data_IF_599192865538
#
_entry.id   IF_599192865538
#
_cell.length_a   1.000
_cell.length_b   1.000
_cell.length_c   1.000
_cell.angle_alpha   90.00
_cell.angle_beta   90.00
_cell.angle_gamma   90.00
#
_symmetry.space_group_name_H-M   'P 1'
#
loop_
_entity.id
_entity.type
_entity.pdbx_description
1 polymer ?
#
# COMPACT_ATOMS: atom_id res chain seq x y z
N UNK A 1 2.72 -3.16 26.32
CA UNK A 1 1.86 -1.56 26.76
C UNK A 1 2.69 -0.48 26.16
N UNK A 2 2.27 0.35 25.67
CA UNK A 2 3.14 1.11 24.53
C UNK A 2 2.05 2.55 24.97
N UNK A 3 2.90 3.13 24.15
CA UNK A 3 2.39 4.70 24.04
C UNK A 3 0.98 4.62 22.95
N UNK A 4 0.08 5.24 23.22
CA UNK A 4 -0.56 5.89 21.61
C UNK A 4 0.28 6.54 20.68
N UNK A 5 1.49 6.58 20.53
CA UNK A 5 2.15 7.12 19.64
C UNK A 5 1.74 6.75 18.24
N UNK A 6 2.21 7.50 17.22
CA UNK A 6 1.77 7.22 15.52
C UNK A 6 2.70 6.25 15.11
N UNK A 7 3.61 5.59 15.73
CA UNK A 7 5.36 4.70 15.26
C UNK A 7 4.33 3.26 15.57
N UNK A 8 3.33 3.46 16.85
CA UNK A 8 2.60 2.06 17.37
C UNK A 8 1.36 1.78 16.97
N UNK A 9 0.41 2.91 16.72
CA UNK A 9 -0.98 2.70 16.28
C UNK A 9 -0.71 3.79 14.93
N UNK A 10 -1.57 3.49 14.20
CA UNK A 10 -2.14 4.48 13.01
C UNK A 10 -3.87 4.96 13.15
N UNK A 11 -3.92 6.25 13.90
CA UNK A 11 -5.28 6.71 14.07
C UNK A 11 -5.74 7.01 13.23
N UNK A 12 -5.49 7.25 12.40
CA UNK A 12 -6.33 7.74 11.21
C UNK A 12 -5.93 6.66 9.31
N UNK A 13 -5.52 5.77 9.91
CA UNK A 13 -5.30 4.84 8.52
C UNK A 13 -6.67 4.26 8.24
N UNK A 14 -6.81 4.02 7.20
CA UNK A 14 -7.88 3.49 6.13
C UNK A 14 -7.77 1.67 6.14
N UNK A 15 -8.35 0.80 6.38
CA UNK A 15 -7.94 -0.71 6.17
C UNK A 15 -7.69 -0.84 4.86
N UNK A 16 -7.18 -1.56 4.26
CA UNK A 16 -7.18 -2.01 2.62
C UNK A 16 -8.56 -3.70 2.80
N UNK A 17 -8.91 -3.71 1.57
CA UNK A 17 -9.94 -4.74 1.24
C UNK A 17 -8.86 -6.61 2.08
N UNK A 18 -8.06 -6.08 1.82
CA UNK A 18 -7.12 -7.12 2.26
C UNK A 18 -7.30 -7.66 3.29
N UNK A 19 -7.13 -5.99 4.31
CA UNK A 19 -6.68 -6.21 5.87
C UNK A 19 -8.20 -6.57 6.62
N UNK A 20 -8.75 -6.25 5.92
CA UNK A 20 -10.24 -6.43 6.33
C UNK A 20 -10.60 -7.66 6.36
N UNK A 21 -10.02 -8.66 5.16
CA UNK A 21 -10.44 -10.08 5.23
C UNK A 21 -9.74 -10.68 6.22
N UNK A 22 -8.61 -10.22 6.23
CA UNK A 22 -7.21 -10.84 7.42
C UNK A 22 -8.29 -10.64 8.98
N UNK A 23 -9.56 -9.90 8.88
CA UNK A 23 -10.24 -9.56 10.24
C UNK A 23 -9.43 -8.43 11.02
N UNK A 24 -8.54 -7.46 10.32
CA UNK A 24 -7.82 -6.31 10.97
C UNK A 24 -9.09 -5.75 11.34
N UNK A 25 -8.52 -4.97 12.81
CA UNK A 25 -9.61 -3.67 13.15
C UNK A 25 -9.04 -2.64 12.99
N UNK A 26 -7.54 -2.26 13.31
CA UNK A 26 -6.69 -0.86 12.81
C UNK A 26 -5.27 -1.28 11.81
N UNK A 27 -5.27 -0.53 10.98
CA UNK A 27 -4.04 -0.43 9.80
C UNK A 27 -2.52 -0.70 10.64
N UNK A 28 -1.80 -1.54 10.19
CA UNK A 28 -0.54 -1.56 10.74
C UNK A 28 0.46 -0.74 10.73
N UNK A 29 0.86 -0.01 11.35
CA UNK A 29 2.62 0.36 11.05
C UNK A 29 3.74 -0.32 10.91
N UNK A 30 4.54 -0.16 10.38
CA UNK A 30 5.88 -1.23 10.14
C UNK A 30 6.06 -1.53 11.13
N UNK A 31 6.14 -0.69 12.34
CA UNK A 31 6.17 -1.75 13.47
C UNK A 31 5.11 -2.50 14.62
N UNK A 32 4.09 -1.94 14.26
CA UNK A 32 2.90 -2.95 14.87
C UNK A 32 3.09 -4.24 13.85
N UNK A 33 3.48 -3.86 12.58
CA UNK A 33 3.44 -5.33 12.18
C UNK A 33 4.69 -6.22 12.01
N UNK A 34 5.71 -5.77 12.10
CA UNK A 34 6.43 -6.52 12.54
C UNK A 34 6.54 -7.41 14.12
N UNK A 35 5.56 -6.28 14.58
CA UNK A 35 5.46 -7.16 16.51
C UNK A 35 4.71 -8.47 15.91
N UNK A 36 3.92 -8.41 15.43
CA UNK A 36 2.85 -9.43 15.25
C UNK A 36 2.62 -10.74 14.65
N UNK A 37 3.99 -10.18 13.55
CA UNK A 37 4.56 -11.32 12.94
C UNK A 37 5.79 -12.36 14.22
N UNK A 38 6.09 -11.17 15.04
CA UNK A 38 6.73 -12.07 16.45
C UNK A 38 5.58 -12.71 17.30
N UNK A 39 4.67 -12.73 16.92
CA UNK A 39 3.58 -13.08 17.85
C UNK A 39 3.59 -12.03 19.39
N UNK A 40 3.48 -10.79 19.01
CA UNK A 40 3.71 -9.85 20.42
C UNK A 40 2.88 -8.82 20.36
N UNK A 41 1.72 -9.44 20.84
CA UNK A 41 0.63 -8.15 21.24
C UNK A 41 0.62 -6.86 21.29
N UNK A 42 0.11 -5.98 20.75
CA UNK A 42 0.82 -4.78 21.10
C UNK A 42 -0.26 -3.70 22.10
N UNK A 43 -0.42 -3.59 23.06
CA UNK A 43 -1.34 -2.92 24.10
C UNK A 43 -1.26 -1.41 24.26
N UNK A 44 -1.85 -0.85 23.89
CA UNK A 44 -1.93 0.55 24.34
C UNK A 44 -2.18 1.02 25.38
N UNK A 45 -1.07 1.68 25.96
CA UNK A 45 -1.77 2.33 27.68
C UNK A 45 -2.84 2.71 27.53
N UNK A 46 -3.51 3.02 27.92
CA UNK A 46 -5.12 4.38 28.82
C UNK A 46 -4.91 4.83 30.14
N UNK A 47 -3.36 4.46 30.55
CA UNK A 47 -3.64 4.95 32.36
C UNK A 47 -2.25 5.21 32.56
N UNK A 48 -1.55 5.83 33.18
CA UNK A 48 -0.68 6.20 34.10
C UNK A 48 0.57 5.00 34.61
N UNK A 49 -0.74 4.49 35.26
CA UNK A 49 -0.04 3.24 36.11
C UNK A 49 -0.09 1.69 34.80
N UNK A 50 -0.67 2.04 33.72
CA UNK A 50 -0.02 1.19 32.81
C UNK A 50 1.37 0.91 32.24
N UNK A 51 2.03 2.18 32.94
CA UNK A 51 3.45 2.35 32.36
C UNK A 51 4.72 3.15 33.54
N UNK A 52 3.82 3.45 34.41
CA UNK A 52 4.69 3.85 35.54
C UNK A 52 5.81 3.00 36.10
N UNK A 53 5.44 1.77 36.24
CA UNK A 53 7.33 1.46 36.61
C UNK A 53 8.30 1.47 35.47
N UNK A 54 7.76 1.50 34.26
CA UNK A 54 8.75 1.81 33.13
C UNK A 54 9.28 3.42 33.00
N UNK A 55 8.48 4.43 33.63
CA UNK A 55 8.21 5.94 32.95
C UNK A 55 9.11 5.88 34.22
N UNK A 56 9.57 5.79 35.63
CA UNK A 56 9.97 5.61 36.63
C UNK A 56 11.60 5.44 36.29
N UNK A 57 11.82 4.16 35.40
CA UNK A 57 12.99 3.72 35.52
C UNK A 57 13.54 4.26 34.23
N UNK A 58 12.86 4.71 33.01
CA UNK A 58 13.59 5.72 32.14
C UNK A 58 14.27 7.56 32.95
N UNK A 59 13.09 7.90 33.55
CA UNK A 59 13.59 9.09 34.35
C UNK A 59 14.73 8.81 34.95
N UNK A 60 15.54 7.52 36.01
CA UNK A 60 16.53 7.18 36.81
C UNK A 60 17.36 6.46 35.60
N UNK A 61 16.98 6.36 34.74
CA UNK A 61 18.21 5.46 34.20
C UNK A 61 18.58 7.23 32.57
N UNK A 62 17.91 7.83 31.98
CA UNK A 62 18.07 8.45 31.32
C UNK A 62 18.77 9.93 31.71
N UNK A 63 19.02 10.26 32.86
CA UNK A 63 19.37 11.39 33.72
C UNK A 63 20.83 10.92 34.35
N UNK A 64 21.02 9.70 34.76
CA UNK A 64 22.14 8.88 35.11
C UNK A 64 23.54 8.76 34.12
N UNK A 65 22.13 8.72 32.47
CA UNK A 65 23.12 8.21 31.42
C UNK A 65 24.18 9.50 30.45
N UNK A 66 23.35 10.58 31.02
CA UNK A 66 23.69 11.99 30.56
C UNK A 66 25.09 12.42 31.56
N UNK A 67 24.63 12.10 32.86
CA UNK A 67 26.03 12.12 33.69
C UNK A 67 27.10 11.15 33.43
N UNK A 68 26.86 10.02 33.24
CA UNK A 68 27.72 8.75 32.84
C UNK A 68 28.92 9.27 31.74
N UNK A 69 28.27 9.89 30.66
CA UNK A 69 28.28 9.85 29.41
C UNK A 69 29.61 11.26 29.08
N UNK A 70 29.25 11.84 30.19
CA UNK A 70 30.00 13.03 29.97
C UNK A 70 31.49 13.06 31.21
N UNK A 71 31.32 12.36 32.04
CA UNK A 71 32.01 11.22 32.57
C UNK A 71 33.28 10.83 32.25
N UNK A 72 32.64 10.04 31.29
CA UNK A 72 33.53 9.23 30.35
C UNK A 72 34.22 9.87 28.74
N UNK A 73 33.10 10.97 29.27
CA UNK A 73 33.95 11.48 27.59
C UNK A 73 33.49 11.24 26.68
N UNK A 74 32.07 10.65 26.50
CA UNK A 74 31.52 9.79 24.99
C UNK A 74 30.81 11.34 24.18
N UNK A 75 31.35 11.35 23.20
CA UNK A 75 30.74 11.53 22.01
C UNK A 75 30.54 11.06 20.56
N UNK A 76 30.35 10.28 21.30
CA UNK A 76 30.11 9.13 19.84
C UNK A 76 29.18 7.93 19.89
N UNK A 77 28.07 7.28 19.26
CA UNK A 77 27.12 6.13 19.08
C UNK A 77 28.20 5.39 19.20
N UNK A 78 29.17 4.67 18.49
CA UNK A 78 30.16 3.94 18.86
C UNK A 78 30.37 3.47 20.07
N UNK A 79 31.19 4.39 21.04
CA UNK A 79 31.69 4.94 22.28
C UNK A 79 30.17 4.29 23.52
N UNK A 80 29.23 5.17 23.04
CA UNK A 80 28.31 4.99 24.00
C UNK A 80 27.87 3.35 23.74
N UNK A 81 27.21 2.77 22.70
CA UNK A 81 27.18 1.16 22.67
C UNK A 81 28.33 0.78 23.27
N UNK A 82 29.48 0.45 23.29
CA UNK A 82 30.68 -0.21 23.79
C UNK A 82 30.44 0.52 25.51
N UNK A 83 30.57 1.38 26.00
CA UNK A 83 29.75 1.37 27.47
C UNK A 83 28.91 1.10 27.96
N UNK A 84 27.62 1.16 27.01
CA UNK A 84 26.34 0.78 27.59
C UNK A 84 26.62 -0.95 27.71
N UNK A 85 27.13 -1.56 27.39
CA UNK A 85 27.30 -3.20 27.70
C UNK A 85 28.05 -3.46 28.87
N UNK A 86 29.01 -2.65 29.35
CA UNK A 86 29.42 -2.43 30.79
C UNK A 86 28.05 -1.75 32.14
N UNK A 87 27.92 -0.47 31.68
CA UNK A 87 27.11 -0.04 32.33
C UNK A 87 25.81 -0.36 32.61
N UNK A 88 25.08 -0.96 31.69
CA UNK A 88 23.71 -1.95 32.39
C UNK A 88 24.10 -2.65 33.17
N UNK A 89 25.00 -3.95 33.45
CA UNK A 89 25.74 -4.08 34.75
C UNK A 89 25.74 -3.48 36.00
N UNK A 90 26.31 -2.80 35.88
CA UNK A 90 27.01 -1.67 37.43
C UNK A 90 25.32 -1.30 37.45
N UNK A 91 24.47 -0.45 36.63
CA UNK A 91 23.34 0.31 37.06
C UNK A 91 22.08 -1.09 37.50
N UNK A 92 22.01 -2.27 37.00
CA UNK A 92 21.24 -3.52 37.45
C UNK A 92 21.39 -3.53 38.96
N UNK A 93 22.75 -3.66 39.29
CA UNK A 93 23.05 -3.95 40.45
C UNK A 93 22.65 -3.17 41.34
N UNK A 94 22.52 -1.89 41.53
CA UNK A 94 21.95 -0.94 42.53
C UNK A 94 20.92 -0.80 42.45
N UNK A 95 19.90 -1.09 41.24
CA UNK A 95 18.21 -0.56 40.52
C UNK A 95 17.55 -2.11 39.96
N UNK A 96 18.31 -3.23 40.15
CA UNK A 96 17.38 -4.23 39.36
C UNK A 96 16.44 -4.52 41.11
N UNK A 97 15.61 -5.11 41.03
CA UNK A 97 14.53 -5.23 41.72
C UNK A 97 14.69 -7.30 41.13
N UNK A 98 14.47 -8.28 42.57
CA UNK A 98 13.98 -9.56 42.58
C UNK A 98 12.97 -9.97 41.29
N UNK A 99 12.24 -10.27 40.38
CA UNK A 99 11.24 -10.55 39.77
C UNK A 99 10.40 -11.62 40.71
N UNK A 100 9.49 -11.33 40.83
CA UNK A 100 8.18 -12.46 41.42
C UNK A 100 8.05 -13.56 40.78
N UNK A 101 8.36 -14.67 40.46
CA UNK A 101 7.97 -15.66 39.85
C UNK A 101 8.75 -16.15 38.82
N UNK A 102 8.75 -17.21 38.20
CA UNK A 102 9.68 -17.42 36.96
C UNK A 102 9.84 -17.05 35.81
N UNK A 103 10.71 -16.68 34.97
CA UNK A 103 10.72 -16.46 33.45
C UNK A 103 9.90 -17.09 32.45
N UNK A 104 9.13 -16.33 31.93
CA UNK A 104 7.83 -16.22 30.74
C UNK A 104 8.62 -16.11 29.29
N UNK A 105 9.70 -16.19 29.21
CA UNK A 105 10.69 -16.06 28.01
C UNK A 105 10.44 -17.19 26.98
N UNK A 106 9.61 -16.79 25.76
CA UNK A 106 9.80 -18.09 24.71
C UNK A 106 10.90 -17.53 23.83
N UNK A 107 12.23 -18.68 23.66
CA UNK A 107 12.47 -18.46 22.46
C UNK A 107 12.03 -18.77 21.24
N UNK A 108 13.29 -18.03 20.26
CA UNK A 108 12.42 -17.78 18.98
C UNK A 108 12.41 -19.17 18.39
N UNK A 109 11.59 -19.08 17.43
CA UNK A 109 11.39 -20.52 16.52
C UNK A 109 13.21 -20.83 15.87
N UNK A 110 13.08 -22.57 15.67
CA UNK A 110 14.37 -22.71 14.58
C UNK A 110 13.94 -22.13 13.20
N UNK A 111 13.97 -21.45 12.74
CA UNK A 111 13.72 -20.61 11.05
C UNK A 111 13.21 -19.51 11.11
N UNK A 112 12.87 -18.75 12.32
CA UNK A 112 12.86 -16.99 12.30
C UNK A 112 13.71 -16.70 11.75
N UNK A 113 13.34 -16.05 10.40
CA UNK A 113 14.44 -14.64 9.90
C UNK A 113 14.04 -13.79 10.48
N UNK A 114 14.74 -13.13 11.94
CA UNK A 114 14.78 -11.90 12.11
C UNK A 114 14.31 -10.82 11.15
N UNK A 115 15.94 -11.23 10.33
CA UNK A 115 15.79 -9.90 9.56
C UNK A 115 15.21 -9.70 8.44
N UNK A 116 14.22 -10.56 8.07
CA UNK A 116 13.10 -10.37 7.16
C UNK A 116 11.65 -10.21 8.12
N UNK A 117 11.82 -10.47 9.47
CA UNK A 117 10.39 -9.45 10.36
C UNK A 117 11.00 -8.15 10.45
N UNK A 118 12.43 -8.12 10.68
CA UNK A 118 12.47 -6.58 11.62
C UNK A 118 13.11 -5.86 10.80
N UNK A 119 12.61 -5.68 9.55
CA UNK A 119 12.79 -4.66 8.10
C UNK A 119 11.69 -3.69 7.46
N UNK A 120 11.72 -3.05 6.97
CA UNK A 120 11.00 -2.23 6.28
C UNK A 120 10.17 -2.97 5.12
N UNK A 121 8.84 -3.28 5.40
CA UNK A 121 7.92 -3.88 4.53
C UNK A 121 7.17 -2.63 3.37
N UNK A 122 7.71 -2.66 2.20
CA UNK A 122 6.84 -1.67 1.35
C UNK A 122 6.23 -2.28 -0.18
N UNK A 123 4.80 -2.52 -0.09
CA UNK A 123 4.31 -3.04 -1.00
C UNK A 123 4.41 -2.19 -2.54
N UNK A 124 4.68 -3.50 -3.41
CA UNK A 124 4.87 -2.79 -4.63
C UNK A 124 4.09 -3.63 -6.12
N UNK A 125 3.84 -3.27 -6.89
CA UNK A 125 3.31 -4.31 -7.75
C UNK A 125 4.19 -4.58 -8.79
N UNK A 126 4.57 -6.01 -8.71
CA UNK A 126 5.40 -6.37 -10.28
C UNK A 126 4.92 -6.40 -11.87
N UNK A 127 5.94 -6.26 -12.81
CA UNK A 127 5.68 -6.20 -14.22
C UNK A 127 5.38 -7.62 -14.65
N UNK A 128 5.33 -7.64 -15.76
CA UNK A 128 5.39 -9.06 -16.58
C UNK A 128 6.99 -9.89 -16.85
N UNK A 129 7.95 -9.11 -16.45
CA UNK A 129 9.38 -9.51 -16.52
C UNK A 129 9.93 -9.73 -14.84
N UNK A 130 8.89 -10.25 -13.38
CA UNK A 130 9.04 -10.33 -12.29
C UNK A 130 9.66 -9.09 -11.74
N UNK A 131 9.66 -7.67 -12.44
CA UNK A 131 10.20 -6.66 -11.83
C UNK A 131 9.27 -5.60 -11.51
N UNK A 132 9.91 -5.05 -10.43
CA UNK A 132 9.04 -3.44 -9.95
C UNK A 132 10.38 -2.45 -9.75
N UNK A 133 9.31 -1.30 -9.54
CA UNK A 133 9.79 -0.11 -9.34
C UNK A 133 10.10 0.08 -7.58
N UNK A 134 11.70 0.66 -7.24
CA UNK A 134 11.65 1.06 -5.97
C UNK A 134 12.80 2.29 -6.01
N UNK A 135 12.44 3.64 -5.19
CA UNK A 135 13.21 4.45 -4.97
C UNK A 135 14.08 5.05 -6.60
N UNK A 136 13.15 5.18 -7.36
CA UNK A 136 13.39 5.21 -9.08
C UNK A 136 14.38 4.47 -9.71
N UNK A 137 14.55 3.19 -9.07
CA UNK A 137 15.33 2.19 -9.64
C UNK A 137 14.44 0.93 -10.04
N UNK A 138 14.74 0.22 -11.13
CA UNK A 138 14.18 -0.89 -11.09
C UNK A 138 15.01 -2.31 -10.57
N UNK A 139 14.07 -3.30 -10.45
CA UNK A 139 14.60 -4.34 -9.71
C UNK A 139 13.79 -5.78 -9.97
N UNK A 140 14.67 -6.63 -10.23
CA UNK A 140 13.93 -8.11 -11.11
C UNK A 140 14.38 -9.20 -9.16
N UNK A 141 12.99 -9.86 -9.56
CA UNK A 141 13.12 -11.04 -8.54
C UNK A 141 14.26 -12.31 -9.36
N UNK A 142 15.33 -12.66 -8.56
CA UNK A 142 15.99 -13.48 -9.24
C UNK A 142 15.72 -14.75 -8.08
N UNK A 143 15.70 -16.02 -8.47
CA UNK A 143 16.16 -17.45 -7.78
C UNK A 143 16.64 -17.94 -8.60
N UNK A 144 17.70 -18.73 -7.66
CA UNK A 144 18.80 -19.29 -8.54
C UNK A 144 19.70 -18.84 -9.62
N UNK A 145 19.42 -17.59 -9.73
CA UNK A 145 20.30 -17.18 -10.75
C UNK A 145 19.50 -16.40 -11.82
N UNK A 146 18.24 -17.16 -12.21
CA UNK A 146 17.00 -16.61 -12.88
C UNK A 146 15.82 -16.30 -13.10
N UNK A 147 15.37 -15.24 -13.39
CA UNK A 147 13.54 -14.21 -13.15
C UNK A 147 12.96 -15.59 -12.21
N UNK A 148 12.86 -14.89 -11.48
CA UNK A 148 11.40 -15.89 -10.61
C UNK A 148 10.25 -15.47 -11.46
N UNK A 149 9.71 -16.94 -11.82
CA UNK A 149 8.19 -17.30 -12.33
C UNK A 149 7.25 -16.54 -11.40
N UNK A 150 6.68 -15.53 -11.45
CA UNK A 150 5.87 -14.49 -10.81
C UNK A 150 4.53 -14.05 -12.03
N UNK A 151 3.82 -13.75 -11.49
CA UNK A 151 2.11 -13.57 -11.92
C UNK A 151 1.98 -12.16 -12.18
N UNK A 152 2.29 -11.43 -13.15
CA UNK A 152 2.15 -10.18 -13.61
C UNK A 152 1.39 -8.99 -13.07
N UNK A 153 1.36 -7.78 -12.64
CA UNK A 153 0.61 -6.92 -11.62
C UNK A 153 0.23 -7.98 -10.59
N UNK A 154 0.47 -8.81 -10.04
CA UNK A 154 0.87 -9.03 -8.50
C UNK A 154 1.36 -8.19 -7.30
N UNK A 155 1.19 -7.95 -6.13
CA UNK A 155 1.72 -7.55 -5.39
C UNK A 155 2.47 -9.00 -4.40
N UNK A 156 4.23 -7.43 -4.45
CA UNK A 156 5.49 -7.61 -3.56
C UNK A 156 5.68 -6.67 -2.96
N UNK A 157 6.09 -7.14 -1.74
CA UNK A 157 6.85 -6.76 -0.42
C UNK A 157 8.17 -6.59 -0.67
N UNK A 158 8.40 -5.23 -0.92
CA UNK A 158 9.86 -4.72 -0.73
C UNK A 158 11.08 -4.73 0.87
N UNK A 159 11.15 -5.67 1.04
CA UNK A 159 12.42 -5.91 2.11
C UNK A 159 13.41 -4.79 2.47
N UNK A 160 13.89 -3.93 3.30
CA UNK A 160 14.73 -3.11 3.56
C UNK A 160 15.32 -2.62 4.59
N UNK A 161 16.64 -2.99 5.05
CA UNK A 161 17.62 -3.27 5.90
C UNK A 161 18.67 -3.48 6.11
N UNK A 162 19.51 -2.54 6.75
CA UNK A 162 21.09 -2.42 6.59
C UNK A 162 21.88 -3.67 6.64
N UNK A 163 21.18 -4.76 6.99
CA UNK A 163 21.66 -6.12 7.01
C UNK A 163 21.17 -7.09 6.04
N UNK A 164 20.33 -6.80 5.80
CA UNK A 164 20.34 -7.76 4.32
C UNK A 164 19.88 -7.09 2.95
N UNK A 165 20.43 -5.58 2.79
CA UNK A 165 20.07 -4.97 1.52
C UNK A 165 18.65 -4.99 1.20
N UNK A 166 18.56 -4.91 -0.14
CA UNK A 166 16.93 -4.78 -0.44
C UNK A 166 16.86 -6.39 -1.34
N UNK A 167 15.70 -6.82 -0.68
CA UNK A 167 14.69 -8.40 -0.96
C UNK A 167 13.87 -8.15 -1.27
N UNK A 168 12.84 -9.00 -1.70
CA UNK A 168 11.59 -8.85 -1.92
C UNK A 168 10.52 -10.18 -1.85
N UNK A 169 9.56 -10.31 -0.94
CA UNK A 169 8.81 -11.01 -0.45
C UNK A 169 7.55 -11.29 -1.81
N UNK A 170 7.60 -12.26 -2.38
CA UNK A 170 6.13 -13.21 -2.85
C UNK A 170 5.75 -14.38 -2.60
N UNK A 171 4.58 -14.45 -2.34
CA UNK A 171 3.65 -15.30 -2.23
C UNK A 171 4.66 -16.40 -1.02
N UNK A 172 4.86 -16.20 0.16
CA UNK A 172 5.63 -16.14 1.35
C UNK A 172 6.89 -16.41 1.09
N UNK A 173 7.52 -16.56 0.02
CA UNK A 173 8.88 -16.57 -0.24
C UNK A 173 9.44 -15.26 -0.65
N UNK A 174 11.42 -15.28 -0.19
CA UNK A 174 11.85 -14.13 -0.01
C UNK A 174 12.96 -14.19 -0.89
N UNK A 175 13.17 -13.66 -1.74
CA UNK A 175 13.84 -13.67 -3.46
C UNK A 175 15.00 -12.21 -3.16
N UNK A 176 15.77 -12.91 -3.68
CA UNK A 176 17.52 -12.01 -3.97
C UNK A 176 16.57 -11.07 -5.24
N UNK A 177 17.17 -9.58 -5.15
CA UNK A 177 16.77 -9.31 -6.43
C UNK A 177 18.24 -8.28 -6.90
N UNK A 178 18.26 -8.25 -8.23
CA UNK A 178 19.08 -7.82 -9.14
C UNK A 178 18.65 -6.49 -9.73
N UNK A 179 19.31 -5.63 -9.50
CA UNK A 179 18.72 -3.87 -10.02
C UNK A 179 19.05 -4.16 -12.01
N UNK A 180 18.61 -3.90 -12.71
CA UNK A 180 18.35 -3.37 -13.76
C UNK A 180 18.31 -1.88 -14.29
N UNK A 181 18.92 -1.72 -15.35
CA UNK A 181 19.31 -0.45 -15.95
C UNK A 181 17.90 0.47 -16.17
N UNK A 182 17.55 -0.28 -17.29
CA UNK A 182 16.06 0.55 -17.79
C UNK A 182 14.71 -0.50 -17.39
N UNK A 183 13.71 -0.19 -16.99
CA UNK A 183 12.90 -0.55 -17.33
C UNK A 183 12.75 -1.21 -18.90
N UNK A 184 12.39 -2.48 -18.84
CA UNK A 184 12.15 -3.15 -20.57
C UNK A 184 10.77 -2.40 -20.84
N UNK A 185 10.88 -1.46 -22.00
CA UNK A 185 9.97 -0.58 -22.34
C UNK A 185 9.56 -2.18 -23.71
N UNK A 186 8.27 -2.11 -23.24
CA UNK A 186 7.31 -2.74 -23.78
C UNK A 186 7.12 -2.19 -24.92
N UNK A 187 8.26 -2.44 -26.34
CA UNK A 187 7.79 -1.77 -27.66
C UNK A 187 6.45 -2.39 -27.80
N UNK A 188 5.60 -1.15 -27.72
CA UNK A 188 4.25 -1.43 -28.68
C UNK A 188 4.48 -1.31 -29.84
N UNK A 189 4.49 -1.96 -30.81
CA UNK A 189 4.41 -1.76 -32.45
C UNK A 189 2.90 -0.95 -32.30
N UNK A 190 2.61 0.48 -31.89
CA UNK A 190 1.85 1.41 -32.43
C UNK A 190 1.71 1.42 -33.60
N UNK A 191 1.19 0.46 -34.40
CA UNK A 191 0.52 1.03 -35.26
C UNK A 191 -0.51 2.17 -35.22
N UNK A 192 -0.08 3.24 -35.59
CA UNK A 192 -0.72 4.73 -35.30
C UNK A 192 -1.35 4.64 -36.18
N UNK A 193 -3.06 3.97 -36.28
CA UNK A 193 -3.88 3.70 -37.23
C UNK A 193 -4.52 5.66 -37.01
N UNK A 194 -3.79 6.10 -38.67
CA UNK A 194 -4.20 6.89 -38.89
C UNK A 194 -5.83 7.71 -38.92
N UNK A 195 -6.21 8.60 -37.75
CA UNK A 195 -7.50 8.37 -38.40
C UNK A 195 -7.86 9.08 -39.23
N UNK A 196 -8.44 8.35 -40.13
CA UNK A 196 -8.72 9.07 -41.38
C UNK A 196 -9.88 10.07 -40.38
N UNK A 197 -10.16 11.44 -40.74
CA UNK A 197 -11.34 12.08 -40.71
C UNK A 197 -12.00 11.64 -41.75
N UNK A 198 -13.31 11.05 -40.73
CA UNK A 198 -14.42 10.81 -42.52
C UNK A 198 -15.09 12.23 -42.30
N UNK A 199 -14.64 13.30 -43.46
CA UNK A 199 -15.37 14.09 -43.45
C UNK A 199 -16.89 13.98 -43.63
N UNK A 200 -18.21 14.35 -43.05
CA UNK A 200 -19.29 14.16 -43.69
C UNK A 200 -19.53 14.40 -45.21
N UNK A 201 -20.52 13.15 -45.61
CA UNK A 201 -20.72 12.59 -46.64
C UNK A 201 -21.73 13.71 -47.54
N UNK A 202 -21.05 14.53 -48.19
CA UNK A 202 -22.35 15.55 -48.73
C UNK A 202 -23.30 14.74 -49.56
N UNK A 203 -24.95 14.82 -48.94
CA UNK A 203 -25.72 14.13 -49.85
C UNK A 203 -25.39 14.17 -51.37
N UNK A 204 -26.12 13.34 -52.02
CA UNK A 204 -25.89 13.35 -53.75
C UNK A 204 -26.96 14.27 -54.13
N UNK A 205 -26.72 15.24 -55.08
CA UNK A 205 -27.51 16.28 -55.54
C UNK A 205 -28.79 15.91 -55.91
N UNK A 206 -29.29 14.41 -55.99
CA UNK A 206 -30.79 14.00 -56.29
C UNK A 206 -31.24 13.86 -54.79
N UNK A 207 -30.49 13.86 -53.88
CA UNK A 207 -31.13 13.97 -52.40
C UNK A 207 -32.45 14.45 -51.94
N UNK A 208 -33.39 14.19 -52.00
CA UNK A 208 -34.51 15.42 -51.36
C UNK A 208 -34.56 16.58 -50.51
N UNK A 209 -33.38 15.85 -49.18
CA UNK A 209 -32.79 17.34 -48.22
C UNK A 209 -31.64 18.25 -49.14
N UNK A 210 -31.52 18.04 -50.41
CA UNK A 210 -30.68 18.98 -51.43
C UNK A 210 -31.65 19.86 -52.15
N UNK A 211 -32.70 18.76 -52.46
CA UNK A 211 -33.56 19.59 -53.66
C UNK A 211 -34.50 20.78 -53.21
N UNK A 212 -33.87 21.88 -53.18
CA UNK A 212 -34.71 23.26 -53.13
C UNK A 212 -36.21 23.15 -54.11
N UNK A 213 -36.99 22.41 -53.50
CA UNK A 213 -38.11 22.44 -54.93
C UNK A 213 -38.71 23.62 -55.12
N UNK A 214 -39.08 23.81 -56.39
CA UNK A 214 -39.40 25.34 -56.27
C UNK A 214 -41.09 25.58 -55.96
N UNK A 215 -41.43 24.46 -55.38
CA UNK A 215 -42.62 24.54 -54.70
C UNK A 215 -43.06 23.15 -53.68
N UNK A 216 -41.84 23.64 -52.83
CA UNK A 216 -41.60 23.00 -51.59
C UNK A 216 -42.81 22.10 -50.84
N UNK A 217 -42.10 20.94 -50.37
CA UNK A 217 -42.96 19.91 -49.41
C UNK A 217 -44.54 20.50 -49.62
N UNK A 218 -45.31 20.09 -50.73
CA UNK A 218 -46.78 20.98 -50.87
C UNK A 218 -47.82 19.59 -49.90
N UNK A 219 -48.05 20.27 -48.65
CA UNK A 219 -49.07 19.11 -48.07
C UNK A 219 -50.09 19.12 -48.80
N UNK A 220 -50.21 17.78 -49.39
CA UNK A 220 -51.40 17.34 -50.65
C UNK A 220 -52.65 17.83 -49.23
N UNK A 221 -54.03 17.73 -49.42
CA UNK A 221 -55.48 17.97 -49.22
C UNK A 221 -55.65 16.86 -48.42
N UNK A 222 -54.71 15.79 -48.43
CA UNK A 222 -55.16 14.28 -48.15
C UNK A 222 -54.29 14.31 -46.57
N UNK A 223 -53.51 15.33 -46.40
CA UNK A 223 -52.60 15.48 -45.24
C UNK A 223 -53.30 15.88 -43.95
N UNK A 224 -54.34 17.12 -44.43
CA UNK A 224 -55.07 17.72 -43.32
C UNK A 224 -56.39 16.55 -42.72
N UNK A 225 -56.50 15.41 -43.52
CA UNK A 225 -57.68 14.77 -43.44
C UNK A 225 -56.72 13.70 -42.26
N UNK A 226 -55.65 13.17 -42.79
CA UNK A 226 -54.79 11.98 -42.32
C UNK A 226 -54.44 13.30 -40.66
N UNK A 227 -54.36 14.53 -40.54
CA UNK A 227 -53.96 15.30 -39.19
C UNK A 227 -55.19 15.04 -38.46
N UNK A 228 -56.23 15.73 -39.24
CA UNK A 228 -57.44 15.51 -38.20
C UNK A 228 -57.87 14.18 -38.15
N UNK A 229 -57.56 12.93 -38.64
CA UNK A 229 -57.40 11.46 -38.38
C UNK A 229 -57.16 10.59 -36.93
N UNK A 230 -55.71 11.79 -36.76
CA UNK A 230 -54.93 11.39 -35.74
C UNK A 230 -55.33 12.31 -34.69
N UNK A 231 -56.05 13.46 -34.45
CA UNK A 231 -55.85 14.13 -33.81
C UNK A 231 -57.55 13.57 -33.11
N UNK A 232 -58.37 13.35 -34.12
CA UNK A 232 -59.81 12.95 -33.36
C UNK A 232 -59.64 11.58 -32.89
N UNK A 233 -58.80 11.01 -33.52
CA UNK A 233 -59.20 9.65 -32.83
C UNK A 233 -59.00 9.29 -31.55
N UNK A 234 -60.06 8.61 -31.57
CA UNK A 234 -60.54 8.16 -29.86
C UNK A 234 -59.99 6.81 -29.70
N UNK A 235 -58.75 6.58 -30.12
CA UNK A 235 -58.12 4.96 -29.51
C UNK A 235 -56.90 5.76 -29.52
N UNK A 236 -56.12 6.79 -29.57
CA UNK A 236 -54.98 7.39 -28.94
C UNK A 236 -55.02 8.29 -28.73
N UNK A 237 -56.12 8.87 -27.82
CA UNK A 237 -56.29 10.67 -26.98
C UNK A 237 -57.63 10.17 -26.37
N UNK A 238 -58.27 8.37 -25.57
CA UNK A 238 -59.04 8.44 -24.34
C UNK A 238 -58.14 8.35 -23.03
N UNK A 239 -58.98 9.49 -22.23
CA UNK A 239 -58.18 9.51 -20.75
C UNK A 239 -58.47 8.59 -20.07
N UNK A 240 -59.13 7.77 -20.63
CA UNK A 240 -59.66 6.59 -19.63
C UNK A 240 -58.70 5.13 -19.97
N UNK A 241 -57.64 5.25 -20.98
CA UNK A 241 -56.74 4.31 -21.32
C UNK A 241 -55.30 4.77 -20.27
N UNK A 242 -55.33 5.54 -19.48
CA UNK A 242 -53.53 5.59 -18.54
C UNK A 242 -54.04 5.44 -17.47
#
# INVERSE_FOLDING_TARGET
YSDKHTIFFSPKGKLTVDDQLEGKTEPYTQFSQAMSELGVSMIPAGSAQAKGRIERLWGTLQDRLIQEFTLNGIKDVESANKFMKKYIKKFNRRFSVVPKGEPVFRKLGKGTGLDYILCSKISRKIDGGSAFSYRRKYFQLVSGGKPAATIPRSKVSVLTSSRIGIKAEYSGNVYSVVRLEARPRVVRDIEVKTKIRKLPKKPAASHPWRSGYPDGFAYDRSDLDIAKGLFDSTLAWNPENQ
#
